data_IF_596594874352
#
_entry.id   IF_596594874352
#
_cell.length_a   1.000
_cell.length_b   1.000
_cell.length_c   1.000
_cell.angle_alpha   90.00
_cell.angle_beta   90.00
_cell.angle_gamma   90.00
#
_symmetry.space_group_name_H-M   'P 1'
#
loop_
_entity.id
_entity.type
_entity.pdbx_description
1 polymer ?
#
# COMPACT_ATOMS: atom_id res chain seq x y z
N UNK A 1 60.59 23.93 -64.51
CA UNK A 1 59.52 23.08 -64.02
C UNK A 1 58.98 22.82 -62.94
N UNK A 2 57.68 23.58 -62.77
CA UNK A 2 57.29 23.62 -60.89
C UNK A 2 55.63 22.19 -61.78
N UNK A 3 56.07 21.66 -60.50
CA UNK A 3 54.84 20.15 -60.56
C UNK A 3 54.14 21.14 -59.73
N UNK A 4 53.17 21.79 -59.62
CA UNK A 4 52.35 21.94 -58.42
C UNK A 4 51.13 20.30 -58.05
N UNK A 5 51.91 20.47 -56.75
CA UNK A 5 50.47 19.34 -56.11
C UNK A 5 49.42 20.20 -55.70
N UNK A 6 48.33 19.62 -56.12
CA UNK A 6 47.10 20.13 -55.60
C UNK A 6 46.61 19.43 -54.64
N UNK A 7 46.18 19.76 -53.22
CA UNK A 7 45.60 18.91 -52.34
C UNK A 7 43.72 18.31 -52.70
N UNK A 8 44.17 17.11 -52.05
CA UNK A 8 42.48 16.46 -52.54
C UNK A 8 41.96 16.51 -51.18
N UNK A 9 41.10 17.79 -51.07
CA UNK A 9 39.81 17.86 -50.24
C UNK A 9 38.86 16.81 -50.02
N UNK A 10 39.46 15.66 -49.11
CA UNK A 10 38.44 15.03 -48.57
C UNK A 10 37.07 15.43 -48.24
N UNK A 11 36.25 15.56 -48.81
CA UNK A 11 34.93 15.80 -48.57
C UNK A 11 33.91 15.07 -47.36
N UNK A 12 34.28 15.19 -46.55
CA UNK A 12 33.07 14.22 -45.32
C UNK A 12 31.71 14.75 -45.58
N UNK A 13 31.57 13.37 -45.81
CA UNK A 13 30.44 12.95 -46.36
C UNK A 13 29.22 13.04 -44.60
N UNK A 14 28.76 14.08 -44.08
CA UNK A 14 27.74 14.52 -43.25
C UNK A 14 26.80 13.68 -43.42
N UNK A 15 26.45 11.88 -43.27
CA UNK A 15 25.29 11.46 -43.38
C UNK A 15 24.41 11.80 -41.99
N UNK A 16 23.56 13.21 -42.30
CA UNK A 16 22.40 13.62 -41.73
C UNK A 16 21.18 12.33 -41.96
N UNK A 17 21.39 11.28 -40.71
CA UNK A 17 20.51 10.93 -40.68
C UNK A 17 19.09 11.12 -39.70
N UNK A 18 18.27 11.76 -40.40
CA UNK A 18 17.08 11.81 -40.15
C UNK A 18 15.96 10.56 -40.02
N UNK A 19 15.98 9.97 -39.16
CA UNK A 19 15.47 8.69 -38.60
C UNK A 19 14.21 9.50 -38.24
N UNK A 20 13.43 9.10 -39.08
CA UNK A 20 11.73 9.20 -38.91
C UNK A 20 11.52 8.10 -38.14
N UNK A 21 10.86 7.98 -36.05
CA UNK A 21 10.25 7.42 -36.02
C UNK A 21 9.57 6.47 -37.04
N UNK A 22 9.47 4.86 -36.53
CA UNK A 22 8.36 4.25 -37.25
C UNK A 22 6.72 4.21 -36.40
N UNK A 23 5.69 4.02 -37.67
CA UNK A 23 4.70 3.87 -36.90
C UNK A 23 4.64 2.79 -35.79
N UNK A 24 4.90 1.94 -36.09
CA UNK A 24 5.22 0.73 -34.66
C UNK A 24 5.99 0.97 -33.63
N UNK A 25 6.99 1.82 -33.68
CA UNK A 25 7.75 2.11 -32.09
C UNK A 25 6.86 2.99 -31.86
N UNK A 26 6.38 3.91 -32.41
CA UNK A 26 5.50 4.98 -31.59
C UNK A 26 3.90 4.35 -30.82
N UNK A 27 3.79 2.82 -31.99
CA UNK A 27 2.47 2.31 -30.82
C UNK A 27 3.48 1.37 -29.61
N UNK A 28 4.64 1.00 -30.06
CA UNK A 28 5.27 -0.14 -29.03
C UNK A 28 5.91 0.93 -27.76
N UNK A 29 6.03 1.94 -27.69
CA UNK A 29 6.32 3.06 -26.92
C UNK A 29 5.05 3.21 -26.03
N UNK A 30 3.94 3.72 -26.90
CA UNK A 30 2.77 4.07 -26.09
C UNK A 30 1.93 3.17 -25.17
N UNK A 31 1.98 1.73 -25.59
CA UNK A 31 2.14 0.71 -25.22
C UNK A 31 3.07 0.57 -23.59
N UNK A 32 4.19 0.71 -24.03
CA UNK A 32 4.71 0.55 -22.86
C UNK A 32 4.84 1.36 -21.48
N UNK A 33 4.13 2.74 -22.05
CA UNK A 33 4.03 4.01 -21.03
C UNK A 33 2.73 3.78 -20.22
N UNK A 34 1.37 3.70 -21.48
CA UNK A 34 -0.11 2.67 -20.72
C UNK A 34 0.42 1.48 -19.34
N UNK A 35 1.35 0.71 -19.87
CA UNK A 35 0.92 -0.37 -19.04
C UNK A 35 2.22 0.03 -18.01
N UNK A 36 3.26 0.85 -17.83
CA UNK A 36 3.82 1.84 -16.43
C UNK A 36 2.83 2.44 -15.73
N UNK A 37 2.17 3.14 -16.70
CA UNK A 37 1.06 3.82 -15.81
C UNK A 37 -0.19 3.17 -15.31
N UNK A 38 -0.15 1.81 -16.00
CA UNK A 38 -1.30 0.85 -15.38
C UNK A 38 -0.76 0.59 -13.95
N UNK A 39 0.74 0.46 -14.21
CA UNK A 39 1.32 -0.42 -12.53
C UNK A 39 1.09 0.44 -11.76
N UNK A 40 1.55 1.86 -11.88
CA UNK A 40 2.23 3.07 -10.82
C UNK A 40 0.68 3.13 -10.23
N UNK A 41 -0.85 3.06 -11.12
CA UNK A 41 -1.96 3.48 -10.59
C UNK A 41 -2.59 2.42 -9.02
N UNK A 42 -1.98 1.08 -9.64
CA UNK A 42 -2.11 -0.02 -8.34
C UNK A 42 -1.16 0.40 -7.35
N UNK A 43 -0.20 0.62 -7.29
CA UNK A 43 1.19 0.71 -6.24
C UNK A 43 0.37 2.31 -5.13
N UNK A 44 -0.54 3.22 -5.58
CA UNK A 44 -0.38 4.22 -5.50
C UNK A 44 -1.58 4.26 -4.24
N UNK A 45 -1.46 4.24 -2.89
CA UNK A 45 -2.68 3.96 -1.73
C UNK A 45 -4.11 5.04 -2.32
N UNK A 46 -5.18 4.83 -2.06
CA UNK A 46 -6.11 5.52 -2.33
C UNK A 46 -6.16 6.50 -1.60
N UNK A 47 -6.31 8.30 -2.01
CA UNK A 47 -6.61 9.40 -1.18
C UNK A 47 -8.05 9.51 -0.75
N UNK A 48 -8.35 10.36 0.29
CA UNK A 48 -9.85 10.68 0.50
C UNK A 48 -10.73 9.60 0.93
N UNK A 49 -11.83 9.74 0.85
CA UNK A 49 -12.84 8.89 0.95
C UNK A 49 -12.71 7.03 0.27
N UNK A 50 -12.00 6.96 -0.64
CA UNK A 50 -11.92 5.70 -1.26
C UNK A 50 -11.08 5.29 -0.46
N UNK A 51 -9.64 5.87 -0.06
CA UNK A 51 -8.48 5.11 0.64
C UNK A 51 -9.03 4.84 1.87
N UNK A 52 -9.88 6.11 2.45
CA UNK A 52 -10.50 5.58 4.03
C UNK A 52 -10.90 4.23 4.12
N UNK A 53 -11.96 4.21 2.89
CA UNK A 53 -12.62 2.64 3.15
C UNK A 53 -11.51 1.35 2.51
N UNK A 54 -11.02 1.78 1.70
CA UNK A 54 -9.94 0.74 1.04
C UNK A 54 -9.15 0.23 2.47
N UNK A 55 -8.37 0.84 3.32
CA UNK A 55 -7.59 0.90 4.33
C UNK A 55 -8.16 0.32 5.14
N UNK A 56 -10.17 0.90 6.37
CA UNK A 56 -10.49 0.00 7.13
C UNK A 56 -10.67 -1.23 6.48
N UNK A 57 -11.32 -1.53 4.91
CA UNK A 57 -11.53 -2.95 4.66
C UNK A 57 -10.14 -4.01 4.90
N UNK A 58 -9.24 -3.56 4.26
CA UNK A 58 -7.69 -3.98 4.37
C UNK A 58 -7.49 -4.50 6.08
N UNK A 59 -7.44 -3.27 6.59
CA UNK A 59 -7.32 -3.80 8.36
C UNK A 59 -8.06 -4.74 8.56
N UNK A 60 -9.84 -4.00 8.62
CA UNK A 60 -10.33 -5.03 9.03
C UNK A 60 -9.93 -7.23 8.64
N UNK A 61 -9.51 -7.10 7.30
CA UNK A 61 -9.18 -8.66 6.44
C UNK A 61 -7.89 -8.56 6.96
N UNK A 62 -6.76 -8.29 7.57
CA UNK A 62 -6.12 -8.30 8.23
C UNK A 62 -6.30 -8.82 9.81
N UNK A 63 -7.15 -7.95 10.16
CA UNK A 63 -7.70 -9.18 12.08
C UNK A 63 -8.33 -9.99 11.63
N UNK A 64 -9.10 -10.02 10.63
CA UNK A 64 -9.34 -11.62 10.72
C UNK A 64 -9.05 -12.89 10.42
N UNK A 65 -7.72 -12.38 9.46
CA UNK A 65 -6.92 -13.06 8.89
C UNK A 65 -6.01 -13.25 10.28
N UNK A 66 -5.50 -12.80 10.69
CA UNK A 66 -4.66 -13.46 12.01
C UNK A 66 -5.40 -14.04 12.99
N UNK A 67 -6.71 -13.89 13.14
CA UNK A 67 -7.74 -14.58 14.10
C UNK A 67 -8.02 -16.07 13.34
N UNK A 68 -7.58 -16.20 12.26
CA UNK A 68 -8.05 -17.73 11.82
C UNK A 68 -6.64 -18.78 11.94
N UNK A 69 -5.94 -17.26 11.68
CA UNK A 69 -4.07 -18.41 11.85
C UNK A 69 -3.60 -18.61 13.33
N UNK A 70 -4.52 -17.77 13.94
CA UNK A 70 -4.41 -17.88 15.70
C UNK A 70 -5.32 -19.48 15.73
N UNK A 71 -6.45 -19.63 15.24
CA UNK A 71 -7.18 -20.89 15.40
C UNK A 71 -6.26 -21.96 14.71
N UNK A 72 -5.96 -21.76 13.70
CA UNK A 72 -5.26 -22.84 12.69
C UNK A 72 -3.54 -23.51 12.95
N UNK A 73 -2.89 -22.18 13.78
CA UNK A 73 -1.84 -22.51 14.50
C UNK A 73 -1.93 -23.11 16.00
N UNK A 74 -2.86 -22.91 16.53
CA UNK A 74 -2.88 -23.38 18.20
C UNK A 74 -2.10 -22.43 18.48
N UNK A 75 -1.61 -21.17 18.25
CA UNK A 75 -0.67 -20.14 19.20
C UNK A 75 -1.52 -18.77 19.05
N UNK A 76 -1.49 -17.78 20.10
CA UNK A 76 -1.24 -16.26 19.69
C UNK A 76 -0.85 -16.14 18.87
N UNK A 77 -1.25 -15.00 18.59
CA UNK A 77 -1.42 -14.10 17.58
C UNK A 77 -1.46 -12.57 17.35
N UNK A 78 -0.64 -11.66 17.36
CA UNK A 78 -1.03 -10.14 17.62
C UNK A 78 -0.79 -9.31 16.30
N UNK A 79 -2.02 -8.33 16.36
CA UNK A 79 -1.64 -7.07 15.51
C UNK A 79 -1.29 -5.97 15.80
N UNK A 80 -0.19 -5.42 15.55
CA UNK A 80 0.10 -3.84 16.19
C UNK A 80 0.13 -2.57 15.33
N UNK A 81 0.20 -1.16 15.60
CA UNK A 81 0.23 -0.61 14.80
C UNK A 81 1.77 -0.11 14.88
N UNK A 82 2.36 0.39 13.54
CA UNK A 82 3.92 1.43 14.07
C UNK A 82 3.40 2.58 13.27
N UNK A 83 3.02 3.60 13.88
CA UNK A 83 2.99 4.60 14.12
C UNK A 83 3.86 5.80 13.53
N UNK A 84 4.96 5.22 13.34
CA UNK A 84 6.13 5.78 12.85
C UNK A 84 5.87 5.68 10.70
N UNK A 85 5.42 5.07 10.57
CA UNK A 85 5.84 3.85 9.64
C UNK A 85 4.36 3.96 9.07
N UNK A 86 3.01 4.48 9.74
CA UNK A 86 2.07 4.42 9.69
C UNK A 86 1.55 2.88 9.19
N UNK A 87 1.85 1.69 9.50
CA UNK A 87 1.36 0.60 8.71
C UNK A 87 0.70 -0.09 10.02
N UNK A 88 -0.15 -1.05 10.04
CA UNK A 88 -0.94 -2.32 10.60
C UNK A 88 0.19 -3.38 10.45
N UNK A 89 0.37 -3.90 11.42
CA UNK A 89 1.32 -5.25 10.92
C UNK A 89 0.95 -6.41 12.09
N UNK A 90 0.66 -7.56 10.96
CA UNK A 90 0.62 -8.91 11.72
C UNK A 90 1.50 -9.42 11.88
N UNK A 91 1.50 -10.69 13.22
CA UNK A 91 2.69 -11.75 13.32
C UNK A 91 3.48 -12.18 11.99
N UNK A 92 1.95 -12.95 11.25
CA UNK A 92 2.85 -13.24 9.79
C UNK A 92 3.50 -12.31 8.69
N UNK A 93 3.83 -11.10 9.55
CA UNK A 93 4.49 -10.13 8.61
C UNK A 93 3.97 -9.78 7.40
N UNK A 94 2.55 -10.07 7.45
CA UNK A 94 1.65 -8.51 6.76
C UNK A 94 1.60 -7.54 6.85
N UNK A 95 1.19 -6.85 5.85
CA UNK A 95 0.87 -4.97 6.46
C UNK A 95 0.05 -4.32 5.64
N UNK A 96 -0.69 -3.37 6.07
CA UNK A 96 -1.83 -2.56 5.63
C UNK A 96 -1.45 -1.36 6.26
N UNK A 97 -0.33 -0.45 4.99
CA UNK A 97 -0.70 1.00 4.65
C UNK A 97 -1.90 1.86 5.04
N UNK A 98 -1.57 2.81 6.26
CA UNK A 98 -2.52 3.78 6.80
C UNK A 98 -2.64 4.81 5.64
N UNK A 99 -3.29 5.43 5.06
CA UNK A 99 -2.98 6.59 4.41
C UNK A 99 -2.83 7.98 4.73
N UNK A 100 -1.96 8.73 4.75
CA UNK A 100 -1.68 10.06 5.41
C UNK A 100 -2.55 11.32 5.67
N UNK A 101 -3.19 11.11 4.77
CA UNK A 101 -4.72 12.06 5.18
C UNK A 101 -6.19 10.93 6.19
N UNK A 102 -5.45 10.22 6.68
CA UNK A 102 -6.18 9.04 7.83
C UNK A 102 -6.25 9.67 8.84
N UNK A 103 -6.75 9.82 9.63
CA UNK A 103 -6.63 9.70 11.35
C UNK A 103 -6.99 8.52 11.61
N UNK A 104 -5.87 8.10 12.80
CA UNK A 104 -6.05 6.52 13.35
C UNK A 104 -6.12 7.15 14.92
N UNK A 105 -7.25 6.46 15.03
CA UNK A 105 -7.81 6.36 16.80
C UNK A 105 -7.79 4.99 17.10
N UNK A 106 -6.81 5.02 18.72
CA UNK A 106 -6.84 3.22 19.75
C UNK A 106 -7.51 3.46 20.47
N UNK A 107 -8.71 2.75 21.10
CA UNK A 107 -9.21 2.23 22.00
C UNK A 107 -9.24 1.10 23.10
N UNK A 108 -8.48 1.23 23.46
CA UNK A 108 -8.05 -0.40 24.49
C UNK A 108 -6.94 -1.05 24.57
N UNK A 109 -5.81 -0.53 23.62
CA UNK A 109 -4.23 -0.59 23.63
C UNK A 109 -3.54 0.09 24.62
N UNK A 110 -3.43 -0.69 26.13
CA UNK A 110 -2.22 -0.12 26.97
C UNK A 110 -0.81 -0.66 26.34
N UNK A 111 -0.88 -2.15 25.78
CA UNK A 111 0.01 -2.56 25.16
C UNK A 111 1.68 -2.32 24.43
N UNK A 112 2.52 -2.23 25.07
CA UNK A 112 3.73 -2.41 23.51
C UNK A 112 3.76 -3.46 23.47
N UNK A 113 4.18 -3.94 21.69
CA UNK A 113 4.67 -5.30 21.70
C UNK A 113 5.61 -4.94 20.29
N UNK A 114 7.06 -5.72 20.38
CA UNK A 114 8.13 -5.39 19.90
C UNK A 114 8.38 -3.93 19.28
N UNK A 115 7.96 -3.20 20.15
CA UNK A 115 8.58 -1.66 20.03
C UNK A 115 7.36 -1.06 19.16
N UNK A 116 6.30 -1.29 18.96
CA UNK A 116 5.03 -1.14 18.45
C UNK A 116 3.46 -1.29 19.32
N UNK A 117 2.73 -0.08 19.28
CA UNK A 117 1.50 -0.20 19.94
C UNK A 117 1.00 -1.45 19.67
N UNK A 118 0.57 -2.54 20.47
CA UNK A 118 -0.35 -3.72 20.48
C UNK A 118 -1.42 -2.99 20.32
N UNK A 119 -2.30 -3.73 18.83
CA UNK A 119 -3.61 -3.33 18.74
C UNK A 119 -4.97 -4.43 19.63
N UNK A 120 -4.26 -6.01 18.87
CA UNK A 120 -5.52 -6.94 19.48
C UNK A 120 -4.34 -8.52 19.36
N UNK A 121 -4.30 -9.26 20.36
CA UNK A 121 -4.15 -10.57 20.68
C UNK A 121 -5.00 -11.44 20.14
N UNK A 122 -5.04 -12.60 19.71
CA UNK A 122 -6.12 -13.38 19.21
C UNK A 122 -5.46 -14.45 20.10
N UNK A 123 -6.21 -15.05 20.49
CA UNK A 123 -6.25 -16.51 20.97
C UNK A 123 -6.28 -17.64 20.12
N UNK A 124 -5.91 -19.08 20.42
CA UNK A 124 -5.77 -20.19 19.96
C UNK A 124 -7.37 -20.68 19.39
N UNK A 125 -8.18 -19.80 21.15
CA UNK A 125 -9.30 -20.83 20.73
C UNK A 125 -10.75 -19.44 20.34
N UNK A 126 -9.66 -18.68 19.52
CA UNK A 126 -10.39 -17.54 18.47
C UNK A 126 -11.02 -16.64 19.60
N UNK A 127 -10.69 -16.34 20.68
CA UNK A 127 -11.01 -15.02 21.42
C UNK A 127 -10.06 -13.83 21.19
N UNK A 128 -9.89 -12.84 21.94
CA UNK A 128 -8.84 -11.78 21.80
C UNK A 128 -8.97 -10.91 23.07
N UNK A 129 -8.09 -9.92 22.97
CA UNK A 129 -7.91 -8.95 24.10
C UNK A 129 -8.80 -7.87 23.40
N UNK A 130 -10.01 -8.08 22.61
CA UNK A 130 -10.52 -7.00 22.76
C UNK A 130 -9.66 -5.58 21.55
N UNK A 131 -10.66 -4.88 21.01
CA UNK A 131 -9.92 -3.52 20.51
C UNK A 131 -11.14 -2.60 19.80
N UNK A 132 -10.86 -1.60 19.88
CA UNK A 132 -11.33 -0.86 18.50
C UNK A 132 -10.59 0.28 18.28
N UNK A 133 -10.79 0.22 16.74
CA UNK A 133 -9.60 0.72 15.48
C UNK A 133 -10.94 1.87 15.09
N UNK A 134 -10.11 2.87 15.05
CA UNK A 134 -11.22 3.92 14.68
C UNK A 134 -10.57 4.94 13.28
N UNK A 135 -11.03 4.66 12.23
CA UNK A 135 -10.34 5.59 11.24
C UNK A 135 -10.85 6.71 10.44
N UNK A 136 -10.58 7.99 10.23
CA UNK A 136 -11.55 9.03 10.19
C UNK A 136 -10.69 9.71 8.75
N UNK A 137 -11.11 10.59 8.39
CA UNK A 137 -11.18 11.30 7.20
C UNK A 137 -12.02 12.53 6.79
N UNK A 138 -12.07 13.91 7.11
CA UNK A 138 -12.90 14.97 7.26
C UNK A 138 -14.03 14.71 7.85
N UNK A 139 -15.22 14.29 7.07
CA UNK A 139 -16.11 13.90 7.87
C UNK A 139 -17.08 12.46 8.15
N UNK A 140 -15.93 11.40 7.00
CA UNK A 140 -16.22 10.34 7.12
C UNK A 140 -15.63 9.59 7.96
N UNK A 141 -16.11 8.48 8.72
CA UNK A 141 -15.56 7.83 9.70
C UNK A 141 -15.76 6.28 9.62
N UNK A 142 -14.92 5.21 10.20
CA UNK A 142 -15.38 3.84 10.32
C UNK A 142 -14.75 3.18 11.71
N UNK A 143 -15.34 2.19 12.33
CA UNK A 143 -14.76 1.84 13.31
C UNK A 143 -14.93 0.25 13.31
N UNK A 144 -13.83 -0.24 13.60
CA UNK A 144 -13.53 -1.94 13.34
C UNK A 144 -13.08 -2.20 15.03
N UNK A 145 -14.25 -2.66 14.76
CA UNK A 145 -14.31 -3.54 16.53
C UNK A 145 -14.40 -4.76 16.75
N UNK A 146 -14.01 -5.35 17.46
CA UNK A 146 -12.84 -6.24 17.70
C UNK A 146 -13.25 -7.29 19.26
N UNK A 147 -14.51 -8.09 18.75
CA UNK A 147 -14.97 -8.65 20.24
C UNK A 147 -14.19 -9.14 20.89
N UNK A 148 -14.26 -9.23 22.05
CA UNK A 148 -12.86 -9.80 23.03
C UNK A 148 -13.31 -11.60 23.43
N UNK A 149 -14.67 -11.50 23.01
CA UNK A 149 -14.91 -13.17 23.40
C UNK A 149 -14.87 -13.93 21.98
N UNK A 150 -15.32 -13.56 21.34
CA UNK A 150 -15.32 -14.37 19.86
C UNK A 150 -14.35 -14.13 18.91
N UNK A 151 -13.80 -13.15 19.29
CA UNK A 151 -12.59 -12.34 18.37
C UNK A 151 -13.28 -12.05 16.91
N UNK A 152 -14.55 -11.97 16.88
CA UNK A 152 -15.38 -11.46 15.79
C UNK A 152 -14.85 -9.72 15.27
N UNK A 153 -14.68 -10.01 14.24
CA UNK A 153 -14.37 -8.35 13.32
C UNK A 153 -15.50 -7.62 12.48
N UNK A 154 -16.15 -6.66 12.92
CA UNK A 154 -17.12 -6.31 12.79
C UNK A 154 -16.61 -4.42 12.17
N UNK A 155 -16.88 -3.95 11.27
CA UNK A 155 -16.88 -2.86 10.33
C UNK A 155 -18.23 -2.09 10.79
N UNK A 156 -18.14 -0.90 11.13
CA UNK A 156 -19.06 0.29 11.60
C UNK A 156 -18.99 1.77 10.95
N UNK A 157 -19.66 1.95 9.76
CA UNK A 157 -19.79 3.65 9.51
C UNK A 157 -20.03 4.19 10.35
N UNK A 158 -19.59 5.30 11.17
CA UNK A 158 -20.68 6.00 11.58
C UNK A 158 -20.92 7.34 10.95
N UNK A 159 -21.94 7.32 11.25
CA UNK A 159 -22.25 8.80 10.26
C UNK A 159 -22.38 10.03 11.28
N UNK A 160 -22.02 11.04 10.31
CA UNK A 160 -21.67 12.26 10.95
C UNK A 160 -22.71 12.75 11.34
N UNK A 161 -22.72 13.40 12.33
CA UNK A 161 -23.61 13.78 13.25
C UNK A 161 -24.69 15.25 12.63
#
# INVERSE_FOLDING_TARGET
MDARAQPTIFRMLSIDRKGGYTLLEVMAVTLIIALVASLVITMTPGTGRAGLKAATLQAAALLRRERTEAILAGRERHVSLDGGRRILVGEGGDTVAIPRDVAVDLLGADAVWAGRQAIVRFDPDGASTGAVLRLSHEKAEYEIRVNWFTGSVDVVAIAPP
#
